data_IF_358410197236
#
_entry.id   IF_358410197236
#
_cell.length_a   1.000
_cell.length_b   1.000
_cell.length_c   1.000
_cell.angle_alpha   90.00
_cell.angle_beta   90.00
_cell.angle_gamma   90.00
#
_symmetry.space_group_name_H-M   'P 1'
#
loop_
_entity.id
_entity.type
_entity.pdbx_description
1 polymer ?
#
# COMPACT_ATOMS: atom_id res chain seq x y z
N UNK A 1 -71.56 7.54 9.20
CA UNK A 1 -71.96 7.59 7.29
C UNK A 1 -70.69 8.82 6.94
N UNK A 2 -69.57 7.81 6.17
CA UNK A 2 -68.37 8.80 5.99
C UNK A 2 -67.85 7.07 4.74
N UNK A 3 -67.75 7.46 3.55
CA UNK A 3 -66.90 6.17 2.71
C UNK A 3 -66.73 6.77 1.34
N UNK A 4 -65.92 7.30 1.19
CA UNK A 4 -64.88 7.99 -0.12
C UNK A 4 -64.49 6.24 -0.60
N UNK A 5 -65.31 5.61 -1.77
CA UNK A 5 -64.11 6.09 -2.90
C UNK A 5 -63.05 4.83 -3.41
N UNK A 6 -63.58 4.30 -4.18
CA UNK A 6 -62.12 3.69 -5.23
C UNK A 6 -62.66 3.55 -6.40
N UNK A 7 -62.57 3.87 -7.76
CA UNK A 7 -62.82 3.10 -8.60
C UNK A 7 -61.32 2.08 -9.27
N UNK A 8 -61.37 1.08 -9.81
CA UNK A 8 -60.55 0.68 -10.40
C UNK A 8 -60.68 0.56 -12.00
N UNK A 9 -59.72 0.65 -12.62
CA UNK A 9 -59.51 0.22 -14.28
C UNK A 9 -58.67 -0.05 -14.47
N UNK A 10 -58.84 -1.23 -15.59
CA UNK A 10 -58.21 -1.92 -16.04
C UNK A 10 -57.46 -1.55 -17.17
N UNK A 11 -56.76 -2.44 -17.42
CA UNK A 11 -55.69 -2.49 -19.19
C UNK A 11 -55.98 -2.13 -20.23
N UNK A 12 -54.72 -2.33 -21.03
CA UNK A 12 -54.59 -2.81 -22.60
C UNK A 12 -53.43 -2.41 -23.14
N UNK A 13 -52.85 -3.49 -23.05
CA UNK A 13 -51.80 -4.04 -24.18
C UNK A 13 -50.94 -3.14 -25.52
N UNK A 14 -49.78 -3.81 -25.64
CA UNK A 14 -48.46 -3.88 -26.64
C UNK A 14 -47.36 -3.29 -26.51
N UNK A 15 -46.21 -3.69 -26.62
CA UNK A 15 -45.39 -4.47 -27.80
C UNK A 15 -44.87 -3.47 -28.47
N UNK A 16 -43.85 -3.19 -28.37
CA UNK A 16 -42.16 -2.94 -29.81
C UNK A 16 -41.24 -2.55 -28.51
N UNK A 17 -40.04 -3.42 -29.45
CA UNK A 17 -38.33 -2.87 -28.92
C UNK A 17 -38.19 -1.17 -29.54
N UNK A 18 -37.67 -0.57 -29.22
CA UNK A 18 -36.35 0.09 -29.81
C UNK A 18 -35.84 0.82 -28.76
N UNK A 19 -34.27 0.56 -28.97
CA UNK A 19 -32.91 0.80 -28.32
C UNK A 19 -33.30 2.68 -27.82
N UNK A 20 -32.37 2.23 -26.51
CA UNK A 20 -31.38 3.50 -26.06
C UNK A 20 -30.69 3.12 -25.19
N UNK A 21 -29.43 2.63 -25.58
CA UNK A 21 -27.96 2.23 -25.23
C UNK A 21 -27.49 3.43 -24.65
N UNK A 22 -26.33 3.17 -23.74
CA UNK A 22 -25.52 3.90 -22.75
C UNK A 22 -25.75 4.94 -21.98
N UNK A 23 -25.51 4.92 -20.79
CA UNK A 23 -24.14 4.56 -20.28
C UNK A 23 -24.78 3.80 -18.69
N UNK A 24 -23.49 2.56 -18.30
CA UNK A 24 -22.31 2.87 -17.90
C UNK A 24 -22.43 2.61 -16.29
N UNK A 25 -22.87 1.68 -15.38
CA UNK A 25 -22.29 1.24 -14.13
C UNK A 25 -21.25 1.80 -13.83
N UNK A 26 -20.83 2.71 -12.71
CA UNK A 26 -19.05 2.97 -12.67
C UNK A 26 -18.77 1.64 -11.49
N UNK A 27 -18.25 0.87 -12.42
CA UNK A 27 -17.60 -0.09 -11.27
C UNK A 27 -17.52 -0.12 -10.13
N UNK A 28 -17.63 -1.11 -9.49
CA UNK A 28 -17.58 -1.32 -7.95
C UNK A 28 -15.91 -1.43 -7.57
N UNK A 29 -15.30 -1.00 -8.43
CA UNK A 29 -13.44 -1.45 -8.21
C UNK A 29 -12.83 0.67 -8.42
N UNK A 30 -13.31 1.43 -7.14
CA UNK A 30 -12.18 1.99 -6.81
C UNK A 30 -12.26 2.82 -5.36
N UNK A 31 -12.84 2.21 -4.67
CA UNK A 31 -13.12 2.57 -2.92
C UNK A 31 -11.59 2.28 -2.38
N UNK A 32 -10.55 3.07 -2.82
CA UNK A 32 -9.49 3.88 -1.59
C UNK A 32 -8.94 4.73 -1.95
N UNK A 33 -9.66 5.63 -2.53
CA UNK A 33 -9.16 7.25 -2.59
C UNK A 33 -10.14 7.94 -1.03
N UNK A 34 -9.83 7.31 0.10
CA UNK A 34 -9.85 8.00 1.32
C UNK A 34 -9.60 9.58 1.60
N UNK A 35 -10.36 10.36 2.30
CA UNK A 35 -10.72 11.49 2.39
C UNK A 35 -8.59 11.77 3.19
N UNK A 36 -8.15 12.39 3.06
CA UNK A 36 -6.81 12.77 3.02
C UNK A 36 -6.18 12.65 4.81
N UNK A 37 -7.14 12.38 5.59
CA UNK A 37 -7.16 12.28 7.01
C UNK A 37 -8.26 11.58 7.57
N UNK A 38 -8.55 10.31 7.60
CA UNK A 38 -9.37 9.38 8.51
C UNK A 38 -9.53 9.80 9.97
N UNK A 39 -8.16 10.24 10.35
CA UNK A 39 -7.92 10.46 11.75
C UNK A 39 -8.54 11.48 12.42
N UNK A 40 -8.92 11.78 13.55
CA UNK A 40 -9.57 12.81 14.29
C UNK A 40 -8.62 14.25 14.44
N UNK A 41 -7.15 13.76 14.50
CA UNK A 41 -5.74 14.59 14.51
C UNK A 41 -5.72 14.96 12.55
N UNK A 42 -5.74 16.43 12.12
CA UNK A 42 -4.96 16.27 11.28
C UNK A 42 -3.71 16.42 10.95
N UNK A 43 -3.68 15.41 9.99
CA UNK A 43 -2.04 15.11 9.49
C UNK A 43 -1.19 15.94 8.76
N UNK A 44 -0.15 15.93 8.76
CA UNK A 44 1.02 17.55 8.15
C UNK A 44 2.08 16.47 8.45
N UNK A 45 2.89 17.35 7.50
CA UNK A 45 4.60 17.17 7.53
C UNK A 45 5.16 18.08 8.37
N UNK A 46 6.13 18.27 9.06
CA UNK A 46 6.21 18.94 10.11
C UNK A 46 7.57 19.82 9.45
N UNK A 47 7.96 19.44 8.22
CA UNK A 47 9.15 20.19 7.64
C UNK A 47 8.26 21.08 6.25
N UNK A 48 7.16 20.95 6.57
CA UNK A 48 6.48 21.62 5.74
C UNK A 48 5.21 22.80 5.90
N UNK A 49 5.72 24.14 5.86
CA UNK A 49 4.91 25.41 6.71
C UNK A 49 4.30 25.73 5.02
N UNK A 50 2.78 25.55 4.98
CA UNK A 50 1.84 26.57 3.93
C UNK A 50 1.43 27.46 4.23
N UNK A 51 2.42 28.21 3.50
CA UNK A 51 2.03 29.66 3.57
C UNK A 51 0.89 29.58 2.73
N UNK A 52 -0.46 30.43 3.57
CA UNK A 52 -1.84 30.46 2.57
C UNK A 52 -1.31 31.68 1.57
N UNK A 53 -0.62 32.64 1.80
CA UNK A 53 -0.63 34.08 0.60
C UNK A 53 0.22 33.77 -0.47
N UNK A 54 1.40 32.74 -0.43
CA UNK A 54 1.68 31.83 -1.31
C UNK A 54 0.92 30.84 -2.39
N UNK A 55 1.08 31.51 -3.93
CA UNK A 55 -0.09 30.68 -4.40
C UNK A 55 0.65 29.15 -5.32
N UNK A 56 1.91 29.55 -5.42
CA UNK A 56 3.39 28.69 -5.94
C UNK A 56 3.20 27.19 -5.38
N UNK A 57 3.47 27.29 -4.16
CA UNK A 57 3.81 26.24 -2.85
C UNK A 57 2.89 25.73 -1.96
N UNK A 58 1.65 25.61 -2.79
CA UNK A 58 0.56 24.91 -1.96
C UNK A 58 0.98 23.08 -1.96
N UNK A 59 1.34 22.95 -2.73
CA UNK A 59 1.83 21.37 -2.65
C UNK A 59 3.49 21.36 -2.31
N UNK A 60 4.06 21.67 -2.02
CA UNK A 60 5.21 21.61 -1.47
C UNK A 60 5.26 20.50 -0.29
N UNK A 61 6.13 19.02 -0.43
CA UNK A 61 6.37 17.92 0.00
C UNK A 61 7.54 18.38 -0.01
N UNK A 62 7.72 17.59 1.27
CA UNK A 62 9.28 17.27 1.59
C UNK A 62 9.76 15.92 1.70
N UNK A 63 10.72 15.66 0.95
CA UNK A 63 11.17 14.41 1.18
C UNK A 63 12.52 14.25 1.02
N UNK A 64 13.38 13.34 0.98
CA UNK A 64 14.91 12.82 0.97
C UNK A 64 15.21 11.88 0.50
N UNK A 65 16.90 11.83 -0.26
CA UNK A 65 17.29 10.68 -0.24
C UNK A 65 17.89 9.93 1.22
N UNK A 66 17.51 8.36 0.95
CA UNK A 66 18.13 7.70 2.25
C UNK A 66 19.43 7.13 2.19
N UNK A 67 20.36 7.71 1.10
CA UNK A 67 21.53 7.27 0.64
C UNK A 67 21.59 5.43 0.52
N UNK A 68 22.61 4.99 0.37
CA UNK A 68 23.14 3.52 0.30
C UNK A 68 22.78 3.28 -1.17
N UNK A 69 22.94 3.93 -2.11
CA UNK A 69 22.27 3.86 -4.02
C UNK A 69 20.86 3.33 -3.88
N UNK A 70 19.98 3.61 -3.31
CA UNK A 70 18.36 3.37 -3.29
C UNK A 70 17.81 4.69 -3.75
N UNK A 71 17.23 5.00 -4.90
CA UNK A 71 16.19 6.08 -5.59
C UNK A 71 14.91 5.74 -4.54
N UNK A 72 14.87 7.20 -3.98
CA UNK A 72 13.70 7.62 -3.85
C UNK A 72 12.04 6.99 -5.22
N UNK A 73 11.39 5.93 -4.48
CA UNK A 73 9.89 5.85 -5.48
C UNK A 73 9.30 7.17 -5.61
N UNK A 74 8.90 7.29 -7.30
CA UNK A 74 8.31 8.13 -7.54
C UNK A 74 6.91 8.80 -6.73
N UNK A 75 5.91 7.82 -6.13
CA UNK A 75 5.48 7.67 -5.16
C UNK A 75 5.31 8.21 -3.83
N UNK A 76 6.61 8.20 -3.52
CA UNK A 76 6.95 9.15 -2.04
C UNK A 76 7.03 10.78 -2.63
N UNK A 77 7.52 11.01 -3.94
CA UNK A 77 7.15 12.56 -4.79
C UNK A 77 6.00 12.97 -4.91
N UNK A 78 5.08 12.42 -5.16
CA UNK A 78 3.69 13.14 -6.12
C UNK A 78 2.77 12.59 -4.86
N UNK A 79 2.93 11.37 -4.02
CA UNK A 79 1.84 11.32 -3.49
C UNK A 79 1.58 11.98 -2.24
N UNK A 80 0.32 11.74 -1.98
CA UNK A 80 -0.23 13.07 -0.52
C UNK A 80 -0.25 12.06 0.36
N UNK A 81 0.16 10.80 0.73
CA UNK A 81 0.01 10.21 2.17
C UNK A 81 0.61 10.99 3.38
N UNK A 82 0.33 10.62 4.27
CA UNK A 82 1.31 11.24 5.38
C UNK A 82 1.75 10.28 6.62
N UNK A 83 3.29 9.76 6.67
CA UNK A 83 3.32 8.43 7.14
C UNK A 83 4.95 9.25 8.18
N UNK A 84 4.76 9.54 9.19
CA UNK A 84 6.53 10.10 10.21
C UNK A 84 7.20 8.86 10.06
N UNK A 85 6.97 7.55 9.78
CA UNK A 85 7.92 6.02 9.99
C UNK A 85 8.29 6.36 8.86
N UNK A 86 7.96 6.69 7.46
CA UNK A 86 8.05 6.61 6.36
C UNK A 86 10.18 7.14 6.15
N UNK A 87 10.73 6.03 5.58
CA UNK A 87 12.13 6.48 5.37
C UNK A 87 12.82 7.44 4.51
N UNK A 88 11.45 8.03 3.28
CA UNK A 88 11.95 8.72 2.24
C UNK A 88 10.93 9.93 2.98
N UNK A 89 9.82 10.29 3.34
CA UNK A 89 8.98 11.16 3.32
C UNK A 89 8.80 11.74 5.54
N UNK A 90 9.60 10.61 5.91
CA UNK A 90 9.39 11.29 6.98
C UNK A 90 10.92 11.08 8.48
N UNK A 91 11.06 11.58 9.26
CA UNK A 91 12.06 11.73 10.07
C UNK A 91 12.81 10.20 10.36
N UNK A 92 12.88 9.45 9.55
CA UNK A 92 13.71 7.90 9.62
C UNK A 92 14.86 8.07 9.17
N UNK A 93 15.81 8.04 9.48
CA UNK A 93 17.31 7.63 8.95
C UNK A 93 17.55 6.05 8.38
N UNK A 94 17.77 5.55 7.92
CA UNK A 94 18.16 3.92 7.72
C UNK A 94 19.70 3.59 7.90
N UNK A 95 19.80 2.69 8.99
CA UNK A 95 21.35 2.53 9.49
C UNK A 95 21.89 1.31 10.03
N UNK A 96 23.13 0.76 9.83
CA UNK A 96 23.48 -0.39 10.04
C UNK A 96 23.08 -1.50 8.76
N UNK A 97 22.26 -2.83 9.57
CA UNK A 97 21.94 -3.89 8.56
C UNK A 97 21.32 -4.03 7.75
N UNK A 98 21.39 -4.18 6.56
CA UNK A 98 20.34 -4.32 5.03
C UNK A 98 20.16 -5.63 5.14
N UNK A 99 18.65 -5.82 5.20
CA UNK A 99 18.04 -7.25 5.22
C UNK A 99 17.64 -7.39 4.03
N UNK A 100 17.35 -8.53 3.54
CA UNK A 100 16.52 -9.31 2.24
C UNK A 100 15.49 -10.27 2.89
N UNK A 101 14.64 -10.75 2.25
CA UNK A 101 13.63 -11.63 2.64
C UNK A 101 12.30 -11.78 1.90
N UNK A 102 11.35 -12.51 2.08
CA UNK A 102 10.13 -12.59 1.43
C UNK A 102 9.22 -12.27 2.39
N UNK A 103 7.92 -11.70 1.78
CA UNK A 103 6.69 -11.44 3.19
C UNK A 103 5.84 -12.22 3.06
N UNK A 104 5.75 -12.80 4.53
CA UNK A 104 4.73 -13.46 4.53
C UNK A 104 3.75 -13.07 5.00
N UNK A 105 3.44 -11.49 5.53
CA UNK A 105 2.03 -11.39 6.11
C UNK A 105 2.66 -9.77 5.54
N UNK A 106 1.20 -9.25 5.23
CA UNK A 106 0.26 -8.05 5.17
C UNK A 106 -0.96 -7.01 5.99
N UNK A 107 -1.50 -8.26 6.78
CA UNK A 107 -2.27 -8.43 7.43
C UNK A 107 -2.38 -6.84 8.51
N UNK A 108 -1.79 -6.44 8.70
CA UNK A 108 -1.24 -4.91 9.53
C UNK A 108 -1.16 -3.74 8.89
N UNK A 109 -1.85 -2.82 9.78
CA UNK A 109 -1.81 -1.63 9.03
C UNK A 109 -0.10 -1.40 8.27
N UNK A 110 0.40 -0.64 7.47
CA UNK A 110 1.44 0.44 7.10
C UNK A 110 2.88 -0.84 7.67
N UNK A 111 2.46 -2.34 8.57
CA UNK A 111 3.89 -3.00 8.70
C UNK A 111 3.05 -4.54 7.89
N UNK A 112 4.56 -5.26 7.78
CA UNK A 112 4.91 -6.53 7.47
C UNK A 112 5.83 -7.23 7.91
N UNK A 113 5.40 -8.73 7.93
CA UNK A 113 6.26 -9.99 8.30
C UNK A 113 7.30 -10.00 7.34
N UNK A 114 8.01 -10.19 7.50
CA UNK A 114 9.72 -10.86 6.54
C UNK A 114 9.79 -12.16 7.19
N UNK A 115 9.86 -12.75 6.31
CA UNK A 115 10.46 -13.93 6.42
C UNK A 115 11.98 -14.34 6.24
N UNK A 116 13.14 -14.49 7.01
CA UNK A 116 14.21 -14.94 6.15
C UNK A 116 14.54 -16.48 6.71
N UNK A 117 14.73 -16.80 5.56
CA UNK A 117 15.63 -18.39 5.68
C UNK A 117 16.92 -18.72 5.34
N UNK A 118 17.47 -19.38 6.41
CA UNK A 118 19.01 -19.72 6.28
C UNK A 118 19.22 -21.01 7.07
N UNK A 119 20.15 -21.98 6.30
CA UNK A 119 20.75 -22.99 6.74
C UNK A 119 21.67 -22.92 7.86
N UNK A 120 21.71 -23.71 9.22
CA UNK A 120 22.21 -23.94 9.90
C UNK A 120 23.01 -25.04 10.46
N UNK A 121 24.31 -24.80 10.04
CA UNK A 121 25.90 -25.75 10.07
C UNK A 121 25.63 -26.47 11.65
N UNK A 122 25.69 -27.67 11.68
CA UNK A 122 25.65 -28.62 12.32
C UNK A 122 26.66 -29.38 12.70
N UNK A 123 27.80 -28.81 13.33
CA UNK A 123 29.67 -29.45 13.34
C UNK A 123 29.35 -30.83 13.92
N UNK A 124 28.87 -31.56 14.67
CA UNK A 124 29.02 -32.72 15.00
C UNK A 124 28.53 -33.98 13.63
N UNK A 125 27.40 -33.05 12.83
CA UNK A 125 27.16 -34.33 12.14
C UNK A 125 27.54 -33.71 10.40
N UNK A 126 28.16 -32.50 10.52
CA UNK A 126 28.35 -31.70 8.67
C UNK A 126 27.44 -31.79 7.93
N UNK A 127 26.12 -31.39 8.52
CA UNK A 127 25.08 -31.45 8.06
C UNK A 127 24.40 -30.22 7.99
N UNK A 128 23.90 -29.37 7.01
CA UNK A 128 22.82 -28.21 7.29
C UNK A 128 21.70 -28.94 7.28
N UNK A 129 20.79 -27.95 8.40
CA UNK A 129 19.26 -28.04 8.90
C UNK A 129 18.78 -26.48 8.07
N UNK A 130 17.08 -26.51 7.89
CA UNK A 130 16.38 -25.37 7.61
C UNK A 130 16.41 -24.38 8.82
N UNK A 131 16.19 -22.96 8.91
CA UNK A 131 15.77 -22.81 9.48
C UNK A 131 15.02 -21.32 9.31
N UNK A 132 14.38 -20.72 9.93
CA UNK A 132 13.88 -19.26 9.22
C UNK A 132 13.40 -18.46 10.56
N UNK A 133 13.51 -17.19 10.67
CA UNK A 133 12.92 -15.97 11.89
C UNK A 133 12.50 -15.20 10.73
N UNK A 134 11.20 -14.61 11.61
CA UNK A 134 10.36 -13.52 11.27
C UNK A 134 10.86 -12.26 11.30
N UNK A 135 10.46 -11.27 10.84
CA UNK A 135 11.26 -9.78 11.15
C UNK A 135 10.40 -9.21 10.63
N UNK A 136 9.67 -8.02 11.81
CA UNK A 136 8.82 -7.16 11.59
C UNK A 136 9.18 -6.00 10.96
N UNK A 137 8.70 -5.36 9.52
CA UNK A 137 9.06 -4.36 9.10
C UNK A 137 7.73 -3.31 9.07
N UNK A 138 8.32 -1.85 9.13
CA UNK A 138 7.48 -1.11 8.44
C UNK A 138 7.30 -0.99 6.87
N UNK A 139 6.15 -0.81 6.46
CA UNK A 139 5.87 -0.41 5.11
C UNK A 139 5.71 1.51 5.51
N UNK A 140 6.03 2.15 4.51
CA UNK A 140 5.65 3.25 3.65
C UNK A 140 5.09 2.88 2.72
N UNK A 141 3.93 3.66 3.02
CA UNK A 141 2.64 4.08 1.76
C UNK A 141 3.15 3.73 0.48
N UNK A 142 4.46 4.77 0.31
CA UNK A 142 5.23 4.44 -1.52
C UNK A 142 5.10 3.43 -1.77
N UNK A 143 4.96 2.10 -1.18
CA UNK A 143 5.04 0.95 -2.39
C UNK A 143 3.89 0.23 -2.51
N UNK A 144 2.93 0.84 -3.17
CA UNK A 144 1.77 0.13 -3.52
C UNK A 144 1.91 -1.30 -4.25
N UNK A 145 0.96 -2.51 -3.32
CA UNK A 145 0.93 -3.76 -4.13
C UNK A 145 1.77 -4.40 -3.87
N UNK A 146 2.23 -4.60 -2.40
CA UNK A 146 2.92 -5.27 -1.74
C UNK A 146 2.70 -6.55 -1.31
N UNK A 147 2.52 -7.38 -1.74
CA UNK A 147 1.56 -8.94 -1.55
C UNK A 147 2.65 -9.78 -0.87
N UNK A 148 2.17 -10.87 -0.57
CA UNK A 148 2.14 -12.11 0.05
C UNK A 148 3.79 -12.96 -1.07
N UNK A 149 4.63 -13.11 -0.92
CA UNK A 149 5.82 -13.69 -1.42
C UNK A 149 6.63 -13.14 -2.42
N UNK A 150 6.45 -11.48 -1.92
CA UNK A 150 7.25 -10.68 -3.30
C UNK A 150 8.68 -10.83 -2.08
N UNK A 151 9.70 -10.08 -2.63
CA UNK A 151 10.86 -9.75 -2.11
C UNK A 151 11.22 -8.26 -1.88
N UNK A 152 11.64 -8.63 -0.35
CA UNK A 152 11.74 -7.06 0.12
C UNK A 152 13.08 -6.99 0.60
N UNK A 153 14.17 -5.74 0.67
CA UNK A 153 14.88 -5.28 0.93
C UNK A 153 14.66 -4.06 2.32
N UNK A 154 14.75 -4.58 3.30
CA UNK A 154 14.40 -3.51 4.46
C UNK A 154 16.13 -3.08 5.03
N UNK A 155 15.85 -2.16 5.80
CA UNK A 155 16.74 -1.65 6.80
C UNK A 155 16.79 -1.30 8.06
N UNK A 156 17.91 -1.70 8.87
CA UNK A 156 17.52 -1.27 10.05
C UNK A 156 17.71 -0.18 10.03
N UNK A 157 16.83 0.71 10.97
CA UNK A 157 16.50 1.78 11.94
C UNK A 157 16.26 2.45 13.29
N UNK A 158 16.24 3.41 13.59
CA UNK A 158 15.47 4.14 15.24
C UNK A 158 14.63 2.51 15.04
N UNK A 159 14.44 2.09 16.75
CA UNK A 159 13.27 1.78 17.61
C UNK A 159 11.87 2.32 16.66
N UNK A 160 11.27 2.01 16.10
CA UNK A 160 10.01 2.47 15.56
C UNK A 160 8.52 1.93 16.33
N UNK A 161 8.76 1.11 16.85
CA UNK A 161 7.35 0.34 17.94
C UNK A 161 8.17 -0.54 18.90
N UNK A 162 7.06 -1.52 18.95
CA UNK A 162 7.67 -2.40 20.18
C UNK A 162 9.06 -3.58 19.87
N UNK A 163 8.06 -3.98 18.64
CA UNK A 163 8.62 -5.00 17.54
C UNK A 163 9.53 -4.33 16.60
N UNK A 164 9.25 -3.45 15.85
CA UNK A 164 9.48 -2.83 14.93
C UNK A 164 10.67 -1.96 14.60
N UNK A 165 11.98 -2.45 14.52
CA UNK A 165 13.31 -1.88 13.95
C UNK A 165 14.15 -1.68 12.48
N UNK A 166 12.92 -2.49 12.05
CA UNK A 166 13.69 -2.33 10.30
C UNK A 166 12.14 -1.97 9.16
N UNK A 167 12.77 -0.65 8.48
CA UNK A 167 11.97 -0.14 7.38
C UNK A 167 12.35 -0.48 6.26
N UNK A 168 11.11 -1.05 4.91
CA UNK A 168 11.57 -1.45 3.41
C UNK A 168 11.86 -0.67 3.06
N UNK A 169 12.95 -0.44 2.13
CA UNK A 169 13.53 0.26 1.70
C UNK A 169 13.69 0.34 -0.22
N UNK A 170 13.42 -1.17 -0.62
CA UNK A 170 13.08 -1.66 -1.93
C UNK A 170 12.04 -2.68 -2.10
N UNK A 171 11.02 -2.75 -2.38
CA UNK A 171 10.05 -3.49 -2.84
C UNK A 171 10.35 -4.01 -4.62
N UNK A 172 10.69 -5.83 -4.68
CA UNK A 172 10.94 -6.46 -5.72
C UNK A 172 9.64 -7.39 -6.19
N UNK A 173 8.57 -7.01 -6.79
CA UNK A 173 7.53 -8.09 -7.30
C UNK A 173 7.98 -9.70 -7.62
N UNK A 174 7.37 -10.18 -7.07
CA UNK A 174 7.83 -11.79 -7.37
C UNK A 174 7.68 -11.78 -8.99
N UNK A 175 8.79 -12.65 -9.46
CA UNK A 175 8.40 -12.73 -11.17
C UNK A 175 7.71 -13.94 -11.17
N UNK A 176 6.73 -14.07 -11.63
CA UNK A 176 6.13 -15.36 -11.60
C UNK A 176 6.52 -15.85 -13.61
N UNK A 177 7.42 -17.04 -13.44
CA UNK A 177 8.26 -17.78 -14.14
C UNK A 177 7.02 -18.87 -14.92
N UNK A 178 6.36 -18.51 -15.49
CA UNK A 178 4.55 -19.04 -15.94
C UNK A 178 3.14 -18.83 -15.88
N UNK A 179 2.55 -18.19 -17.08
CA UNK A 179 2.69 -18.66 -18.55
C UNK A 179 2.23 -17.34 -18.87
N UNK A 180 3.00 -16.79 -20.01
CA UNK A 180 2.23 -15.51 -20.63
C UNK A 180 0.94 -16.24 -21.02
N UNK A 181 0.06 -15.65 -20.48
CA UNK A 181 -1.66 -16.11 -21.09
C UNK A 181 -1.47 -15.54 -21.91
N UNK A 182 -1.69 -16.12 -23.35
CA UNK A 182 -1.72 -15.52 -24.47
C UNK A 182 -3.43 -14.75 -24.60
N UNK A 183 -3.24 -13.49 -24.44
CA UNK A 183 -5.13 -13.32 -24.35
C UNK A 183 -5.39 -13.61 -25.97
N UNK A 184 -6.53 -14.48 -25.88
CA UNK A 184 -7.26 -15.15 -26.81
C UNK A 184 -7.87 -14.16 -27.59
N UNK A 185 -7.48 -13.57 -29.13
CA UNK A 185 -7.68 -12.99 -30.42
C UNK A 185 -9.09 -12.79 -30.17
#
# INVERSE_FOLDING_TARGET
MIGFLCPAWSLVTKLADSEYTTDGDPDFESVSHLAISTERSFQKQDAVFLNAKSVSKKNARWHKDIGLGFKTPAEAISGTYIDKKCPFTGNVSIRGRILSGVVKSTKMKRTIIVRREYLHYITKYQRYEKRHKNIAAHLSPAFIGVEVGDIVTVGQCRPLSKTIRFNVIKHQKKQVKGSKRFQKF
#
